data_IF_071758128475
#
_entry.id   IF_071758128475
#
_cell.length_a   1.000
_cell.length_b   1.000
_cell.length_c   1.000
_cell.angle_alpha   90.00
_cell.angle_beta   90.00
_cell.angle_gamma   90.00
#
_symmetry.space_group_name_H-M   'P 1'
#
loop_
_entity.id
_entity.type
_entity.pdbx_description
1 polymer ?
#
# COMPACT_ATOMS: atom_id res chain seq x y z
N UNK A 1 -18.66 -7.76 6.38
CA UNK A 1 -17.44 -7.00 6.23
C UNK A 1 -17.24 -6.19 5.37
N UNK A 2 -17.38 -4.98 5.29
CA UNK A 2 -17.40 -3.55 4.30
C UNK A 2 -16.38 -4.57 3.18
N UNK A 3 -16.39 -4.65 1.66
CA UNK A 3 -15.77 -4.60 0.98
C UNK A 3 -14.81 -3.49 0.82
N UNK A 4 -13.77 -3.15 0.99
CA UNK A 4 -13.04 -1.91 0.68
C UNK A 4 -12.39 -2.28 -0.72
N UNK A 5 -13.17 -1.36 -1.84
CA UNK A 5 -12.70 -1.07 -2.92
C UNK A 5 -11.36 -0.13 -3.13
N UNK A 6 -10.59 -0.67 -3.77
CA UNK A 6 -9.16 -0.11 -4.38
C UNK A 6 -9.66 1.07 -4.74
N UNK A 7 -9.16 2.64 -4.40
CA UNK A 7 -9.43 3.78 -5.54
C UNK A 7 -8.47 4.60 -5.67
N UNK A 8 -8.19 5.67 -6.04
CA UNK A 8 -7.51 6.75 -6.24
C UNK A 8 -7.78 7.46 -4.85
N UNK A 9 -6.85 7.80 -4.45
CA UNK A 9 -6.81 8.69 -3.08
C UNK A 9 -6.57 7.59 -1.69
N UNK A 10 -7.57 6.23 -1.85
CA UNK A 10 -6.77 5.58 -0.67
C UNK A 10 -5.10 5.27 -0.81
N UNK A 11 -5.21 4.97 0.75
CA UNK A 11 -3.48 4.80 1.20
C UNK A 11 -3.58 3.15 1.51
N UNK A 12 -2.62 3.13 1.11
CA UNK A 12 -1.95 0.95 1.00
C UNK A 12 -0.86 0.99 1.50
N UNK A 13 -1.10 -0.20 2.59
CA UNK A 13 0.47 -0.74 2.53
C UNK A 13 0.09 -2.39 2.24
N UNK A 14 1.34 -2.89 1.38
CA UNK A 14 1.28 -4.13 0.54
C UNK A 14 2.64 -4.82 1.02
N UNK A 15 2.88 -6.46 1.00
CA UNK A 15 3.76 -7.27 0.38
C UNK A 15 3.49 -7.57 -1.04
N UNK A 16 5.30 -7.67 -1.40
CA UNK A 16 4.99 -8.07 -2.52
C UNK A 16 5.81 -9.66 -2.20
N UNK A 17 5.52 -10.53 -3.02
CA UNK A 17 6.45 -12.04 -3.48
C UNK A 17 7.81 -11.39 -3.45
N UNK A 18 8.36 -12.68 -2.37
CA UNK A 18 10.31 -12.01 -2.53
C UNK A 18 11.12 -12.18 -3.77
N UNK A 19 12.20 -11.74 -4.06
CA UNK A 19 12.85 -11.74 -5.30
C UNK A 19 12.18 -10.71 -6.35
N UNK A 20 10.97 -9.92 -6.00
CA UNK A 20 10.30 -9.21 -6.93
C UNK A 20 11.00 -7.68 -7.13
N UNK A 21 11.03 -7.17 -5.43
CA UNK A 21 11.25 -5.89 -5.36
C UNK A 21 12.42 -6.12 -3.89
N UNK A 22 13.11 -5.11 -3.92
CA UNK A 22 14.11 -5.18 -2.68
C UNK A 22 13.63 -5.10 -1.39
N UNK A 23 12.63 -4.26 -1.05
CA UNK A 23 12.02 -4.55 0.14
C UNK A 23 10.90 -4.94 0.35
N UNK A 24 9.85 -5.65 1.23
CA UNK A 24 8.87 -6.77 1.73
C UNK A 24 7.46 -6.22 1.65
N UNK A 25 7.50 -5.01 2.08
CA UNK A 25 6.50 -3.79 2.28
C UNK A 25 6.85 -2.36 2.23
N UNK A 26 5.46 -2.37 1.33
CA UNK A 26 5.53 -1.14 0.84
C UNK A 26 4.41 -0.30 1.28
N UNK A 27 4.51 1.02 1.04
CA UNK A 27 3.25 2.31 1.44
C UNK A 27 3.37 3.25 0.55
N UNK A 28 1.98 3.24 0.09
CA UNK A 28 1.27 4.07 -1.35
C UNK A 28 0.55 4.76 -1.44
N UNK A 29 0.40 5.81 -1.81
CA UNK A 29 -1.05 6.72 -2.36
C UNK A 29 -1.74 6.11 -3.65
N UNK A 30 -2.45 5.68 -3.93
CA UNK A 30 -3.09 5.17 -5.07
C UNK A 30 -3.58 6.13 -5.83
N UNK A 31 -2.87 6.23 -7.12
CA UNK A 31 -2.34 7.63 -8.02
C UNK A 31 -3.46 7.09 -8.87
N UNK A 32 -3.78 5.88 -9.90
CA UNK A 32 -4.41 5.11 -10.31
C UNK A 32 -4.90 3.70 -10.17
N UNK A 33 -6.55 3.59 -10.60
CA UNK A 33 -6.62 1.94 -10.59
C UNK A 33 -6.96 1.70 -11.96
N UNK A 34 -6.47 0.51 -12.94
CA UNK A 34 -7.04 -0.30 -13.93
C UNK A 34 -7.10 -1.33 -14.57
N UNK A 35 -7.70 -2.27 -15.69
CA UNK A 35 -7.75 -3.44 -15.20
C UNK A 35 -6.83 -4.23 -14.89
N UNK A 36 -5.51 -3.80 -15.39
CA UNK A 36 -4.37 -4.51 -15.14
C UNK A 36 -3.62 -4.82 -13.42
N UNK A 37 -3.96 -3.62 -12.52
CA UNK A 37 -3.21 -3.14 -11.29
C UNK A 37 -3.59 -2.05 -10.85
N UNK A 38 -2.86 -1.62 -9.75
CA UNK A 38 -2.56 -0.22 -9.11
C UNK A 38 -1.09 0.38 -9.49
N UNK A 39 -1.44 2.08 -9.64
CA UNK A 39 0.02 2.58 -9.49
C UNK A 39 -0.37 3.27 -8.41
N UNK A 40 1.13 2.77 -7.56
CA UNK A 40 1.62 3.80 -6.06
C UNK A 40 2.45 4.69 -6.26
N UNK A 41 2.12 5.99 -5.72
CA UNK A 41 3.51 6.72 -5.16
C UNK A 41 3.73 6.54 -4.15
N UNK A 42 5.19 5.61 -3.58
CA UNK A 42 5.87 5.46 -2.65
C UNK A 42 5.71 6.55 -1.75
N UNK A 43 5.38 6.34 -0.55
CA UNK A 43 5.22 7.14 0.86
C UNK A 43 6.52 6.36 1.66
N UNK A 44 6.98 7.83 2.71
CA UNK A 44 7.66 7.14 3.85
C UNK A 44 6.58 6.53 5.25
N UNK A 45 6.87 6.54 6.14
CA UNK A 45 6.19 6.32 7.15
C UNK A 45 5.95 7.91 7.90
N UNK A 46 6.03 8.30 7.50
CA UNK A 46 5.53 10.22 7.59
C UNK A 46 4.77 10.29 6.45
N UNK A 47 4.12 9.32 5.74
CA UNK A 47 2.94 9.98 4.45
C UNK A 47 4.00 10.80 3.52
N UNK A 48 5.10 11.05 3.29
CA UNK A 48 5.68 12.06 2.34
C UNK A 48 6.00 11.46 1.12
N UNK A 49 5.76 12.01 0.11
CA UNK A 49 6.24 11.37 -1.16
C UNK A 49 7.58 11.25 -1.25
N UNK A 50 8.15 10.15 -2.38
CA UNK A 50 9.26 9.81 -1.99
C UNK A 50 9.57 9.97 -3.64
N UNK A 51 8.66 10.28 -4.13
CA UNK A 51 9.01 10.83 -5.93
C UNK A 51 9.19 9.02 -6.57
N UNK A 52 8.50 8.39 -6.34
CA UNK A 52 9.25 6.75 -7.10
C UNK A 52 7.43 6.21 -7.13
N UNK A 53 6.87 5.70 -8.09
CA UNK A 53 5.65 5.67 -8.45
C UNK A 53 6.21 3.43 -8.65
N UNK A 54 5.25 3.00 -7.74
CA UNK A 54 5.23 1.38 -7.99
C UNK A 54 4.35 1.16 -8.65
N UNK A 55 3.84 -0.12 -9.53
CA UNK A 55 2.66 -0.56 -10.49
C UNK A 55 2.91 -2.20 -9.53
N UNK A 56 1.53 -2.56 -9.12
CA UNK A 56 1.32 -3.50 -8.66
C UNK A 56 0.13 -4.50 -9.55
N UNK A 57 0.34 -5.26 -10.06
CA UNK A 57 -0.47 -5.99 -10.53
C UNK A 57 -1.66 -6.64 -9.60
N UNK A 58 -2.70 -7.30 -10.14
CA UNK A 58 -3.80 -7.71 -9.29
C UNK A 58 -3.52 -8.92 -8.99
N UNK A 59 -2.76 -9.78 -9.67
CA UNK A 59 -2.17 -11.41 -9.39
C UNK A 59 -1.08 -11.21 -8.36
N UNK A 60 -0.79 -10.16 -8.09
CA UNK A 60 0.53 -10.44 -6.72
C UNK A 60 0.14 -9.35 -5.62
N UNK A 61 -1.18 -8.43 -5.54
CA UNK A 61 -1.66 -7.69 -4.47
C UNK A 61 -2.59 -8.81 -3.98
N UNK A 62 -1.78 -9.58 -3.02
CA UNK A 62 -2.51 -11.06 -1.96
C UNK A 62 -2.62 -10.58 -0.72
N UNK A 63 -1.88 -9.46 -0.18
CA UNK A 63 -1.88 -9.30 1.23
C UNK A 63 -1.85 -7.34 1.68
N UNK A 64 -3.01 -6.89 2.24
CA UNK A 64 -2.48 -5.58 1.73
C UNK A 64 -3.62 -4.69 2.74
N UNK A 65 -3.47 -3.97 3.45
CA UNK A 65 -4.02 -2.57 4.21
C UNK A 65 -4.26 -1.59 3.62
N UNK A 66 -5.53 -1.45 3.57
CA UNK A 66 -6.64 0.04 2.98
C UNK A 66 -6.97 0.90 3.79
N UNK A 67 -6.93 2.24 4.21
CA UNK A 67 -7.15 3.36 4.38
C UNK A 67 -7.53 3.99 3.32
N UNK A 68 -9.06 4.89 3.39
CA UNK A 68 -9.32 5.47 2.53
C UNK A 68 -9.24 7.19 3.25
N UNK A 69 -9.30 8.23 1.82
CA UNK A 69 -9.27 9.75 2.11
C UNK A 69 -10.29 10.25 3.98
N UNK A 70 -11.14 9.17 4.17
CA UNK A 70 -12.11 10.02 5.21
C UNK A 70 -11.76 9.49 6.25
N UNK A 71 -10.84 7.89 6.39
CA UNK A 71 -10.66 7.51 7.43
C UNK A 71 -9.69 8.27 8.42
N UNK A 72 -9.06 7.66 9.92
CA UNK A 72 -8.32 8.46 10.29
C UNK A 72 -6.98 7.34 10.12
N UNK A 73 -5.79 8.20 9.87
CA UNK A 73 -4.65 7.44 9.50
C UNK A 73 -3.55 7.08 10.71
N UNK A 74 -4.23 6.95 11.54
CA UNK A 74 -3.44 6.96 13.16
C UNK A 74 -3.63 5.20 12.99
N UNK A 75 -4.73 4.28 13.33
CA UNK A 75 -5.09 3.40 12.91
C UNK A 75 -4.09 2.30 11.99
N UNK A 76 -3.97 3.14 10.50
CA UNK A 76 -3.31 2.22 10.06
C UNK A 76 -1.83 2.49 9.76
N UNK A 77 -0.98 3.26 10.39
CA UNK A 77 0.39 3.64 10.51
C UNK A 77 0.57 2.58 11.65
N UNK A 78 -0.38 2.72 12.80
CA UNK A 78 -0.04 1.55 14.21
C UNK A 78 -0.13 0.00 13.48
N UNK A 79 -0.55 -0.31 12.40
CA UNK A 79 -0.63 -1.78 12.04
C UNK A 79 0.34 -1.73 11.20
N UNK A 80 1.08 -1.01 10.09
CA UNK A 80 1.94 -0.83 9.13
C UNK A 80 3.16 -1.26 9.82
N UNK A 81 3.37 -0.44 11.32
CA UNK A 81 4.76 -0.21 11.73
C UNK A 81 5.14 -1.68 12.73
N UNK A 82 3.68 -2.20 13.38
CA UNK A 82 3.44 -3.82 13.67
C UNK A 82 3.86 -4.78 12.89
N UNK A 83 3.42 -4.06 11.35
CA UNK A 83 3.37 -5.52 10.20
C UNK A 83 5.28 -5.41 10.01
N UNK A 84 5.79 -4.14 9.85
CA UNK A 84 7.53 -3.99 9.46
C UNK A 84 7.98 -4.81 10.70
N UNK A 85 7.85 -4.87 11.70
CA UNK A 85 8.28 -5.34 12.70
C UNK A 85 8.62 -7.20 12.62
N UNK A 86 7.61 -7.61 11.74
CA UNK A 86 7.71 -9.28 11.69
C UNK A 86 7.86 -10.26 10.83
N UNK A 87 8.29 -9.01 9.65
CA UNK A 87 9.06 -9.00 8.32
C UNK A 87 10.00 -8.85 8.04
N UNK A 88 10.69 -7.49 8.99
CA UNK A 88 11.91 -7.65 9.18
C UNK A 88 12.70 -8.93 9.94
#
# INVERSE_FOLDING_TARGET
>A
MEEKIIEKGCLIALTLPEGTVPERLYVGLVKAVDSRGVRLGLVDRLAVDLGYDLFVSWEHLKVFLLVTPQENLEPFWKCVSRWAEKIT
#
